data_IF_316464191728
#
_entry.id   IF_316464191728
#
_cell.length_a   1.000
_cell.length_b   1.000
_cell.length_c   1.000
_cell.angle_alpha   90.00
_cell.angle_beta   90.00
_cell.angle_gamma   90.00
#
_symmetry.space_group_name_H-M   'P 1'
#
loop_
_entity.id
_entity.type
_entity.pdbx_description
1 polymer ?
#
# COMPACT_ATOMS: atom_id res chain seq x y z
N UNK A 1 13.87 -73.70 -0.73
CA UNK A 1 13.30 -72.45 -0.35
C UNK A 1 12.52 -72.63 0.95
N UNK A 2 13.16 -72.70 2.54
CA UNK A 2 12.06 -72.66 3.24
C UNK A 2 11.29 -71.73 3.40
N UNK A 3 10.07 -72.31 3.43
CA UNK A 3 8.85 -72.38 3.74
C UNK A 3 8.54 -71.61 5.44
N UNK A 4 9.35 -71.83 6.32
CA UNK A 4 9.11 -71.41 7.75
C UNK A 4 10.02 -70.09 7.74
N UNK A 5 10.94 -69.04 7.03
CA UNK A 5 10.99 -67.80 6.68
C UNK A 5 10.50 -67.08 6.92
N UNK A 6 10.02 -66.06 7.73
CA UNK A 6 9.31 -65.17 7.84
C UNK A 6 10.34 -63.59 6.70
N UNK A 7 9.05 -63.16 6.46
CA UNK A 7 9.67 -62.35 4.97
C UNK A 7 9.49 -60.93 5.57
N UNK A 8 10.76 -60.29 5.99
CA UNK A 8 10.20 -58.74 6.68
C UNK A 8 9.93 -57.80 5.52
N UNK A 9 9.07 -56.81 5.23
CA UNK A 9 9.41 -55.75 4.41
C UNK A 9 9.34 -54.69 5.12
N UNK A 10 10.83 -54.05 5.27
CA UNK A 10 10.72 -52.56 5.87
C UNK A 10 10.56 -51.62 4.58
N UNK A 11 9.09 -50.79 5.11
CA UNK A 11 8.89 -50.13 4.39
C UNK A 11 9.35 -48.81 4.64
N UNK A 12 9.84 -47.76 4.28
CA UNK A 12 9.92 -46.62 4.47
C UNK A 12 9.73 -45.29 4.04
N UNK A 13 8.71 -44.41 4.88
CA UNK A 13 8.21 -42.92 4.33
C UNK A 13 8.99 -42.43 3.19
N UNK A 14 8.22 -42.15 2.30
CA UNK A 14 8.84 -41.11 1.24
C UNK A 14 9.06 -39.81 1.73
N UNK A 15 10.42 -39.28 0.57
CA UNK A 15 10.61 -38.14 1.11
C UNK A 15 9.45 -36.92 0.11
N UNK A 16 8.98 -35.96 1.11
CA UNK A 16 8.35 -34.80 0.04
C UNK A 16 9.16 -34.00 0.34
N UNK A 17 8.69 -32.76 -0.64
CA UNK A 17 8.80 -31.81 -0.66
C UNK A 17 7.53 -30.16 -0.58
N UNK A 18 8.18 -29.32 0.17
CA UNK A 18 6.54 -28.54 -0.13
C UNK A 18 7.39 -27.18 -0.16
N UNK A 19 7.04 -26.05 -1.15
CA UNK A 19 7.14 -24.93 -1.58
C UNK A 19 6.52 -24.00 -1.17
N UNK A 20 6.66 -22.82 -0.47
CA UNK A 20 5.71 -21.24 -0.39
C UNK A 20 5.65 -20.33 -0.82
N UNK A 21 5.22 -20.14 -1.70
CA UNK A 21 5.36 -19.04 -2.92
C UNK A 21 4.70 -18.03 -2.22
N UNK A 22 4.93 -16.82 -2.68
CA UNK A 22 4.62 -15.36 -2.09
C UNK A 22 4.54 -14.49 -3.09
N UNK A 23 3.32 -14.63 -3.66
CA UNK A 23 2.47 -13.64 -4.80
C UNK A 23 1.87 -12.68 -4.51
N UNK A 24 1.10 -11.50 -5.57
CA UNK A 24 0.40 -10.99 -5.87
C UNK A 24 -1.03 -11.52 -6.33
N UNK A 25 -2.47 -10.86 -6.09
CA UNK A 25 -3.56 -11.07 -5.92
C UNK A 25 -3.37 -11.65 -7.52
N UNK A 26 -3.15 -11.07 -8.51
CA UNK A 26 -2.81 -11.93 -10.09
C UNK A 26 -2.22 -13.36 -9.87
N UNK A 27 -0.97 -14.00 -8.69
CA UNK A 27 -0.35 -14.99 -8.65
C UNK A 27 1.18 -14.37 -9.37
N UNK A 28 1.40 -13.28 -9.54
CA UNK A 28 3.03 -12.75 -9.74
C UNK A 28 3.79 -12.85 -8.67
N UNK A 29 4.80 -13.08 -8.62
CA UNK A 29 5.81 -13.50 -7.26
C UNK A 29 6.24 -11.70 -6.46
N UNK A 30 6.14 -11.68 -5.69
CA UNK A 30 6.54 -10.42 -5.00
C UNK A 30 7.75 -10.58 -5.63
N UNK A 31 8.65 -8.85 -5.78
CA UNK A 31 9.82 -8.52 -6.16
C UNK A 31 10.67 -8.37 -4.98
N UNK A 32 11.64 -9.44 -5.32
CA UNK A 32 12.45 -9.86 -4.13
C UNK A 32 12.71 -10.98 -3.04
N UNK A 33 11.30 -11.85 -3.27
CA UNK A 33 11.03 -12.57 -2.59
C UNK A 33 11.46 -14.00 -2.57
N UNK A 34 12.48 -14.75 -1.98
CA UNK A 34 12.39 -15.97 -2.60
C UNK A 34 11.17 -17.08 -1.83
N UNK A 35 10.80 -17.92 -2.80
CA UNK A 35 10.35 -19.01 -2.17
C UNK A 35 10.79 -19.80 -1.08
N UNK A 36 10.37 -20.12 0.15
CA UNK A 36 10.30 -21.19 1.33
C UNK A 36 10.05 -22.55 0.63
N UNK A 37 11.58 -23.21 0.71
CA UNK A 37 11.36 -24.39 0.50
C UNK A 37 11.39 -25.28 1.22
N UNK A 38 11.01 -26.44 1.79
CA UNK A 38 11.54 -27.81 2.94
C UNK A 38 11.04 -28.91 2.69
N UNK A 39 12.08 -30.13 2.94
CA UNK A 39 11.60 -31.69 3.30
C UNK A 39 11.64 -32.24 4.00
N UNK A 40 10.90 -33.03 3.75
CA UNK A 40 10.36 -33.91 5.24
C UNK A 40 10.09 -35.42 4.86
N UNK A 41 9.88 -36.27 5.57
CA UNK A 41 9.13 -37.41 5.46
C UNK A 41 7.46 -37.60 5.24
N UNK A 42 7.19 -38.31 4.29
CA UNK A 42 5.03 -38.12 4.85
C UNK A 42 4.45 -38.66 5.97
N UNK A 43 3.53 -37.50 5.73
CA UNK A 43 3.31 -37.64 7.49
C UNK A 43 4.06 -36.82 8.79
N UNK A 44 5.14 -36.61 8.52
CA UNK A 44 5.94 -35.91 9.07
C UNK A 44 5.03 -34.38 9.53
N UNK A 45 5.69 -33.39 10.48
CA UNK A 45 5.17 -32.24 10.42
C UNK A 45 6.03 -31.09 9.44
N UNK A 46 5.45 -29.95 8.72
CA UNK A 46 6.14 -28.96 8.60
C UNK A 46 6.44 -28.46 9.40
N UNK A 47 7.66 -27.64 8.79
CA UNK A 47 8.66 -27.00 9.95
C UNK A 47 9.11 -25.26 9.73
N UNK A 48 8.54 -24.97 8.50
CA UNK A 48 9.08 -23.71 8.33
C UNK A 48 7.77 -22.33 8.15
N UNK A 49 6.57 -22.54 9.37
CA UNK A 49 5.85 -21.91 9.77
C UNK A 49 6.17 -20.23 10.37
N UNK A 50 7.83 -20.37 11.38
CA UNK A 50 8.20 -19.29 11.57
C UNK A 50 8.92 -18.70 10.61
N UNK A 51 9.32 -19.18 9.97
CA UNK A 51 10.20 -18.73 8.84
C UNK A 51 9.45 -17.77 7.42
N UNK A 52 8.14 -18.76 7.20
CA UNK A 52 7.01 -17.98 6.38
C UNK A 52 6.10 -16.48 6.98
N UNK A 53 5.97 -16.84 8.78
CA UNK A 53 5.64 -15.71 9.30
C UNK A 53 6.47 -14.36 9.59
N UNK A 54 8.16 -15.00 9.64
CA UNK A 54 8.62 -14.18 9.39
C UNK A 54 8.75 -13.31 8.08
N UNK A 55 8.81 -13.57 7.30
CA UNK A 55 8.82 -13.52 5.76
C UNK A 55 7.45 -12.52 5.64
N UNK A 56 6.93 -13.05 5.97
CA UNK A 56 5.12 -12.05 6.05
C UNK A 56 5.14 -10.76 7.09
N UNK A 57 5.48 -10.46 8.02
CA UNK A 57 6.15 -9.74 9.31
C UNK A 57 6.82 -8.41 8.45
N UNK A 58 7.75 -8.79 7.60
CA UNK A 58 8.96 -8.36 6.70
C UNK A 58 8.28 -7.67 5.52
N UNK A 59 7.28 -8.44 4.94
CA UNK A 59 6.60 -7.54 3.82
C UNK A 59 5.08 -6.39 4.73
N UNK A 60 4.95 -6.64 5.46
CA UNK A 60 3.88 -5.82 6.21
C UNK A 60 4.75 -4.55 6.61
N UNK A 61 6.11 -4.84 7.53
CA UNK A 61 6.70 -3.59 7.62
C UNK A 61 7.28 -2.89 6.13
N UNK A 62 7.34 -3.71 4.97
CA UNK A 62 7.51 -2.41 3.70
C UNK A 62 6.21 -1.82 3.24
N UNK A 63 4.74 -2.19 3.73
CA UNK A 63 3.90 -1.83 3.17
C UNK A 63 2.94 -2.14 2.89
N UNK A 64 3.13 -4.36 3.05
CA UNK A 64 2.32 -5.00 2.32
C UNK A 64 0.57 -5.40 3.07
N UNK A 65 -0.40 -5.73 2.35
CA UNK A 65 -1.38 -6.13 3.31
C UNK A 65 -0.93 -7.67 2.80
N UNK A 66 -1.37 -8.54 4.49
CA UNK A 66 -1.59 -9.50 4.06
C UNK A 66 -3.54 -9.98 3.61
N UNK A 67 -3.58 -10.66 2.27
CA UNK A 67 -4.75 -11.65 1.76
C UNK A 67 -4.76 -12.56 2.04
N UNK A 68 -4.27 -13.11 1.84
CA UNK A 68 -3.77 -14.51 2.62
C UNK A 68 -2.88 -15.57 3.33
N UNK A 69 -2.92 -16.65 3.41
CA UNK A 69 -1.85 -17.40 3.76
C UNK A 69 -2.42 -18.65 4.23
N UNK A 70 -2.02 -19.87 3.34
CA UNK A 70 -2.53 -21.16 3.27
C UNK A 70 -1.59 -22.35 3.95
N UNK A 71 -0.37 -21.89 4.21
CA UNK A 71 0.83 -22.61 4.76
C UNK A 71 0.09 -23.53 5.99
N UNK A 72 0.19 -25.05 5.48
CA UNK A 72 0.38 -25.84 6.23
C UNK A 72 -1.76 -26.27 6.93
N UNK A 73 -2.16 -25.20 6.14
CA UNK A 73 -4.05 -25.84 6.13
C UNK A 73 -4.10 -26.88 5.72
N UNK A 74 -3.65 -27.63 4.96
CA UNK A 74 -3.76 -29.35 4.39
C UNK A 74 -3.49 -30.31 5.57
N UNK A 75 -3.86 -31.51 4.63
CA UNK A 75 -2.86 -32.41 5.74
C UNK A 75 -2.47 -32.33 7.14
N UNK A 76 -3.50 -31.23 8.19
CA UNK A 76 -3.04 -31.67 9.00
C UNK A 76 -1.46 -30.83 9.67
N UNK A 77 -1.08 -30.19 9.01
CA UNK A 77 0.38 -29.55 8.75
C UNK A 77 1.43 -30.41 8.32
N UNK A 78 0.95 -31.37 8.17
CA UNK A 78 2.45 -32.19 7.65
C UNK A 78 2.29 -32.24 6.21
N UNK A 79 3.54 -32.91 6.25
CA UNK A 79 3.57 -33.65 4.35
C UNK A 79 2.77 -34.46 4.05
N UNK A 80 2.37 -34.36 2.74
CA UNK A 80 1.39 -35.41 2.15
C UNK A 80 2.06 -36.61 1.87
N UNK A 81 1.49 -37.28 1.24
CA UNK A 81 1.86 -38.65 0.48
C UNK A 81 2.06 -38.60 -0.99
N UNK A 82 2.31 -37.92 -1.58
CA UNK A 82 2.13 -37.64 -2.96
C UNK A 82 3.77 -37.28 -3.42
N UNK A 83 4.67 -38.07 -3.24
CA UNK A 83 5.72 -38.04 -3.93
C UNK A 83 6.16 -37.39 -4.88
N UNK A 84 5.32 -37.77 -6.34
CA UNK A 84 5.36 -37.30 -7.30
C UNK A 84 4.90 -35.77 -7.80
N UNK A 85 4.79 -35.47 -6.40
CA UNK A 85 3.87 -33.77 -7.11
C UNK A 85 4.62 -32.82 -5.83
N UNK A 86 5.22 -31.79 -5.61
CA UNK A 86 5.79 -30.65 -4.47
C UNK A 86 4.35 -30.26 -4.10
N UNK A 87 4.96 -30.02 -2.87
CA UNK A 87 2.90 -29.65 -2.06
C UNK A 87 3.22 -28.04 -2.05
N UNK A 88 2.75 -27.96 -3.18
CA UNK A 88 2.47 -26.45 -2.76
C UNK A 88 1.75 -25.22 -2.26
N UNK A 89 2.46 -24.06 -1.18
CA UNK A 89 1.46 -23.01 -0.84
C UNK A 89 1.59 -21.75 -0.60
N UNK A 90 0.81 -21.09 -1.03
CA UNK A 90 0.65 -19.80 -0.87
C UNK A 90 0.39 -18.70 -0.09
N UNK A 91 1.10 -17.47 0.17
CA UNK A 91 1.28 -16.41 0.80
C UNK A 91 1.05 -15.20 -0.01
N UNK A 92 -0.29 -14.60 -0.15
CA UNK A 92 -1.24 -13.45 -1.01
C UNK A 92 -0.82 -12.28 -0.54
N UNK A 93 -0.28 -11.53 -1.09
CA UNK A 93 -0.31 -10.31 -0.47
C UNK A 93 -0.22 -8.99 -1.20
N UNK A 94 -0.73 -8.00 -0.99
CA UNK A 94 -1.05 -6.67 -2.15
C UNK A 94 -0.27 -5.65 -1.34
N UNK A 95 -0.11 -4.31 -2.62
CA UNK A 95 0.24 -3.48 -1.65
C UNK A 95 -0.77 -2.66 -1.30
N UNK A 96 -0.36 -1.73 -0.17
CA UNK A 96 -1.31 -0.86 0.70
C UNK A 96 -1.17 0.04 -0.05
N UNK A 97 -2.72 0.68 -0.09
CA UNK A 97 -2.89 2.07 -0.63
C UNK A 97 -4.17 2.86 0.07
N UNK A 98 -2.87 4.12 0.44
CA UNK A 98 -3.55 5.08 1.52
C UNK A 98 -4.07 6.18 1.26
N UNK A 99 -5.36 6.37 1.35
CA UNK A 99 -6.00 7.82 1.05
C UNK A 99 -4.95 8.74 2.15
N UNK A 100 -5.04 9.87 0.98
CA UNK A 100 -4.35 11.06 1.41
C UNK A 100 -5.81 11.97 1.60
N UNK A 101 -6.10 12.76 2.33
CA UNK A 101 -7.31 13.44 2.51
C UNK A 101 -6.50 15.41 1.98
N UNK A 102 -7.01 16.11 0.84
CA UNK A 102 -6.46 17.59 0.58
C UNK A 102 -5.64 18.31 2.03
N UNK A 103 -4.68 18.45 1.84
CA UNK A 103 -4.22 19.44 2.89
C UNK A 103 -3.31 20.80 1.84
N UNK A 104 -3.12 22.06 2.79
CA UNK A 104 -2.12 23.26 2.45
C UNK A 104 -0.94 22.80 3.11
N UNK A 105 0.29 22.13 2.15
CA UNK A 105 1.53 22.55 2.50
C UNK A 105 1.76 23.81 2.82
N UNK A 106 1.75 25.18 2.29
CA UNK A 106 2.30 26.30 3.03
C UNK A 106 1.48 26.83 4.30
N UNK A 107 0.73 26.11 4.48
CA UNK A 107 -0.02 26.49 5.16
C UNK A 107 0.79 25.54 6.80
N UNK A 108 1.66 25.98 7.39
CA UNK A 108 2.06 25.35 8.92
C UNK A 108 0.74 24.57 9.71
N UNK A 109 -0.25 24.87 10.15
CA UNK A 109 -1.30 24.92 11.04
C UNK A 109 -2.18 24.40 10.04
N UNK A 110 -2.49 23.60 9.37
CA UNK A 110 -3.39 22.72 8.36
C UNK A 110 -3.40 21.30 9.12
N UNK A 111 -4.38 21.02 9.56
CA UNK A 111 -4.67 19.82 10.66
C UNK A 111 -4.32 18.57 9.77
N UNK A 112 -4.48 18.71 8.85
CA UNK A 112 -4.20 17.29 7.70
C UNK A 112 -3.01 17.29 7.25
N UNK A 113 -1.97 18.45 7.29
CA UNK A 113 -1.11 17.91 6.99
C UNK A 113 -0.15 16.69 7.26
N UNK A 114 0.06 15.87 6.56
CA UNK A 114 0.86 14.61 7.73
C UNK A 114 2.30 14.97 8.41
N UNK A 115 2.74 14.28 9.54
CA UNK A 115 3.40 14.40 10.11
C UNK A 115 5.02 13.95 9.58
N UNK A 116 6.25 14.49 8.98
CA UNK A 116 7.32 13.98 9.40
C UNK A 116 7.51 12.25 10.68
N UNK A 117 7.94 10.99 10.29
CA UNK A 117 8.34 10.39 11.04
C UNK A 117 7.15 9.45 11.35
N UNK A 118 5.49 9.74 11.17
CA UNK A 118 4.64 9.44 11.37
C UNK A 118 4.11 8.05 10.54
N UNK A 119 3.92 6.87 10.59
CA UNK A 119 3.67 5.86 9.49
C UNK A 119 2.52 6.40 8.58
N UNK A 120 2.94 5.95 7.18
CA UNK A 120 1.71 6.66 6.14
C UNK A 120 1.07 5.91 6.54
N UNK A 121 0.63 4.43 6.60
CA UNK A 121 -0.34 3.78 7.18
C UNK A 121 -0.53 3.61 8.22
N UNK A 122 -1.54 4.56 8.98
CA UNK A 122 -1.73 4.67 10.96
C UNK A 122 -2.19 2.85 11.16
N UNK A 123 -2.70 1.91 10.86
CA UNK A 123 -2.53 0.88 11.18
C UNK A 123 -1.06 0.27 11.19
N UNK A 124 0.03 0.31 10.04
CA UNK A 124 0.79 -0.30 10.39
C UNK A 124 1.89 0.78 11.07
N UNK A 125 2.35 0.23 12.48
CA UNK A 125 3.14 1.15 12.94
C UNK A 125 4.42 0.84 12.71
N UNK A 126 4.82 0.11 12.32
CA UNK A 126 6.16 -0.46 11.73
C UNK A 126 6.55 -0.16 10.23
N UNK A 127 5.37 0.09 9.47
CA UNK A 127 5.33 0.42 8.14
C UNK A 127 6.30 1.48 7.66
N UNK A 128 6.36 1.76 6.19
CA UNK A 128 6.95 3.20 5.54
C UNK A 128 6.46 4.18 6.25
N UNK A 129 7.47 5.57 6.28
CA UNK A 129 6.98 6.34 7.19
C UNK A 129 7.20 7.83 6.40
N UNK A 130 6.22 9.07 6.92
CA UNK A 130 6.09 10.54 5.69
C UNK A 130 7.68 10.57 5.86
N UNK A 131 7.94 11.33 4.73
CA UNK A 131 8.92 12.10 5.01
C UNK A 131 8.87 14.06 4.61
N UNK A 132 9.37 14.23 4.83
CA UNK A 132 9.67 16.21 4.42
C UNK A 132 9.17 16.21 2.79
N UNK A 133 10.22 15.43 2.16
CA UNK A 133 10.22 15.67 0.75
C UNK A 133 8.80 14.66 0.11
N UNK A 134 8.11 13.90 0.90
CA UNK A 134 7.40 13.22 -0.08
C UNK A 134 6.13 14.12 0.64
N UNK A 135 6.18 14.53 1.22
CA UNK A 135 4.62 15.45 2.19
C UNK A 135 5.23 16.63 1.24
N UNK A 136 6.11 17.31 0.78
CA UNK A 136 6.53 18.82 0.07
C UNK A 136 5.77 18.12 -1.38
N UNK A 137 5.96 16.66 -1.62
CA UNK A 137 5.44 16.57 -3.40
C UNK A 137 4.43 16.41 -3.68
N UNK A 138 4.03 16.44 -2.39
CA UNK A 138 2.28 16.29 -2.88
C UNK A 138 1.53 17.61 -2.75
N UNK A 139 0.75 17.81 -4.45
CA UNK A 139 0.41 18.77 -4.71
C UNK A 139 -1.20 18.52 -4.49
N UNK A 140 -1.66 19.31 -3.16
CA UNK A 140 -3.39 18.70 -3.06
C UNK A 140 -4.52 19.61 -2.72
N UNK A 141 -3.46 20.83 -2.80
CA UNK A 141 -4.04 22.43 -2.67
C UNK A 141 -3.66 23.52 -3.34
N UNK A 142 -4.06 24.08 -3.98
CA UNK A 142 -3.92 24.98 -4.87
C UNK A 142 -4.27 26.54 -4.86
N UNK A 143 -3.86 27.62 -4.61
CA UNK A 143 -4.05 28.95 -4.75
C UNK A 143 -4.09 29.55 -6.32
N UNK A 144 -5.14 30.04 -6.46
CA UNK A 144 -5.20 30.80 -7.82
C UNK A 144 -5.69 32.35 -7.41
N UNK A 145 -4.77 33.35 -8.12
CA UNK A 145 -5.28 34.76 -7.28
C UNK A 145 -6.25 35.11 -8.96
N UNK A 146 -7.62 35.61 -8.85
CA UNK A 146 -8.35 36.22 -9.83
C UNK A 146 -8.34 37.68 -9.65
N UNK A 147 -8.12 38.31 -11.13
CA UNK A 147 -8.07 39.68 -11.20
C UNK A 147 -9.46 40.13 -11.92
N UNK A 148 -10.39 41.28 -11.47
CA UNK A 148 -11.59 41.31 -11.64
C UNK A 148 -11.50 42.79 -12.23
N UNK A 149 -11.44 43.17 -13.28
CA UNK A 149 -11.45 44.54 -13.75
C UNK A 149 -13.06 44.79 -14.32
N UNK A 150 -13.20 45.90 -13.53
CA UNK A 150 -14.52 46.92 -14.01
C UNK A 150 -14.19 47.34 -15.27
N UNK A 151 -14.24 47.66 -16.80
CA UNK A 151 -14.22 48.32 -17.50
C UNK A 151 -15.40 49.06 -18.49
N UNK A 152 -15.64 49.92 -19.16
CA UNK A 152 -16.59 50.55 -20.15
C UNK A 152 -16.40 49.76 -21.07
N UNK A 153 -17.18 49.98 -22.25
CA UNK A 153 -16.97 49.51 -24.08
C UNK A 153 -15.87 49.97 -24.23
N UNK A 154 -15.31 51.22 -23.91
CA UNK A 154 -14.03 51.92 -24.71
C UNK A 154 -12.93 51.51 -24.36
N UNK A 155 -13.07 50.51 -22.91
CA UNK A 155 -11.51 49.80 -22.00
C UNK A 155 -11.38 50.70 -20.86
N UNK A 156 -11.85 52.11 -20.49
CA UNK A 156 -11.96 52.51 -19.66
C UNK A 156 -12.16 51.69 -18.34
N UNK A 157 -11.51 51.82 -17.28
CA UNK A 157 -11.86 51.44 -16.26
C UNK A 157 -13.19 52.17 -15.51
N UNK A 158 -13.70 51.51 -15.04
CA UNK A 158 -15.26 52.02 -14.05
C UNK A 158 -15.31 52.45 -12.12
N UNK A 159 -15.27 53.29 -12.07
CA UNK A 159 -15.86 53.85 -10.44
C UNK A 159 -16.68 52.77 -10.28
N UNK A 160 -16.17 52.22 -9.04
CA UNK A 160 -16.97 51.04 -7.74
C UNK A 160 -16.99 51.39 -6.71
N UNK A 161 -18.25 51.16 -5.84
CA UNK A 161 -18.06 50.91 -4.69
C UNK A 161 -17.74 49.78 -4.17
N UNK A 162 -16.83 49.78 -3.40
CA UNK A 162 -16.03 48.63 -2.36
C UNK A 162 -16.53 47.86 -1.44
N UNK A 163 -16.28 46.75 -0.64
CA UNK A 163 -17.64 46.68 0.29
C UNK A 163 -17.42 47.78 1.49
N UNK A 164 -16.55 48.19 1.85
CA UNK A 164 -16.33 48.83 3.04
C UNK A 164 -16.84 50.98 2.24
N UNK A 165 -17.75 50.79 1.54
CA UNK A 165 -18.21 51.95 0.82
C UNK A 165 -17.40 53.23 0.06
N UNK A 166 -16.34 52.73 0.10
CA UNK A 166 -15.41 53.63 -0.66
C UNK A 166 -15.62 53.20 -2.73
N UNK A 167 -15.13 54.61 -2.75
CA UNK A 167 -15.18 54.35 -4.27
C UNK A 167 -13.63 54.50 -5.12
N UNK A 168 -13.77 53.27 -6.14
CA UNK A 168 -12.58 52.57 -6.46
C UNK A 168 -12.41 52.83 -7.84
N UNK A 169 -11.13 52.49 -8.83
CA UNK A 169 -11.16 52.18 -9.86
C UNK A 169 -9.85 51.39 -10.23
N UNK A 170 -9.81 50.92 -9.05
CA UNK A 170 -8.38 49.42 -8.64
C UNK A 170 -9.12 47.90 -9.33
N UNK A 171 -7.85 47.28 -9.74
CA UNK A 171 -8.83 45.58 -9.97
C UNK A 171 -8.90 45.48 -8.55
N UNK A 172 -9.88 44.85 -8.09
CA UNK A 172 -10.13 43.62 -7.46
C UNK A 172 -9.65 42.57 -7.57
N UNK A 173 -8.81 41.81 -6.44
CA UNK A 173 -8.30 40.70 -5.95
C UNK A 173 -8.62 39.92 -5.25
N UNK A 174 -9.17 38.53 -5.37
CA UNK A 174 -9.98 37.81 -5.08
C UNK A 174 -8.88 35.88 -5.31
N UNK A 175 -8.69 35.46 -4.11
CA UNK A 175 -8.00 33.98 -3.94
C UNK A 175 -9.34 33.33 -3.95
N UNK A 176 -9.00 32.55 -4.98
CA UNK A 176 -9.53 30.65 -5.63
C UNK A 176 -8.88 29.62 -4.81
N UNK A 177 -9.34 29.13 -3.70
CA UNK A 177 -8.92 27.73 -3.18
C UNK A 177 -9.27 26.38 -3.76
N UNK A 178 -8.37 25.95 -4.57
CA UNK A 178 -8.89 24.39 -4.89
C UNK A 178 -8.15 23.35 -4.57
N UNK A 179 -8.67 22.36 -3.87
CA UNK A 179 -8.11 21.01 -3.37
C UNK A 179 -8.43 19.99 -4.40
N UNK A 180 -7.50 18.91 -4.36
CA UNK A 180 -7.62 17.04 -4.13
C UNK A 180 -7.82 15.90 -3.39
N UNK A 181 -7.96 15.18 -3.59
CA UNK A 181 -7.70 13.92 -2.49
C UNK A 181 -6.16 13.52 -3.29
N UNK A 182 -5.95 12.74 -2.49
CA UNK A 182 -4.46 11.51 -3.06
C UNK A 182 -4.80 10.49 -2.48
N UNK A 183 -4.17 9.77 -3.14
CA UNK A 183 -3.93 7.80 -3.08
C UNK A 183 -2.35 7.88 -2.95
N UNK A 184 -1.91 7.18 -2.68
CA UNK A 184 -0.20 6.35 -1.85
C UNK A 184 -0.04 5.52 -2.02
N UNK A 185 0.95 4.51 -3.45
CA UNK A 185 1.02 3.42 -3.11
C UNK A 185 1.55 3.01 -2.07
N UNK A 186 1.79 2.78 -0.69
CA UNK A 186 2.74 2.86 0.22
C UNK A 186 3.91 2.15 -0.14
N UNK A 187 4.14 0.94 -0.74
CA UNK A 187 5.40 0.43 -1.16
C UNK A 187 6.29 1.26 -2.59
N UNK A 188 5.65 1.50 -2.98
CA UNK A 188 6.31 2.05 -4.54
C UNK A 188 6.18 3.20 -4.43
N UNK A 189 5.39 3.98 -3.37
CA UNK A 189 5.41 5.66 -3.35
C UNK A 189 4.82 6.49 -4.55
N UNK A 190 4.16 5.84 -5.58
CA UNK A 190 3.38 5.99 -6.49
C UNK A 190 1.97 6.58 -5.86
N UNK A 191 1.46 8.37 -6.57
CA UNK A 191 0.61 8.87 -5.99
C UNK A 191 -0.23 9.26 -7.32
N UNK A 192 -1.34 9.12 -7.06
CA UNK A 192 -2.77 8.89 -7.77
C UNK A 192 -3.50 10.33 -7.32
N UNK A 193 -3.87 11.40 -8.20
CA UNK A 193 -4.86 12.47 -7.78
C UNK A 193 -5.91 12.03 -8.26
N UNK A 194 -6.60 12.96 -7.03
CA UNK A 194 -8.11 13.01 -7.79
C UNK A 194 -8.00 14.09 -8.50
N UNK A 195 -9.78 14.85 -9.30
CA UNK A 195 -9.69 15.49 -9.70
C UNK A 195 -10.00 16.98 -9.04
N UNK A 196 -9.56 18.24 -9.24
CA UNK A 196 -9.03 19.30 -8.33
C UNK A 196 -11.33 20.54 -8.06
N UNK A 197 -11.21 20.56 -7.34
CA UNK A 197 -12.51 21.26 -6.85
C UNK A 197 -12.35 22.70 -5.95
N UNK A 198 -12.94 23.30 -6.39
CA UNK A 198 -12.88 24.41 -5.99
C UNK A 198 -13.34 24.88 -4.49
N UNK A 199 -12.69 25.09 -3.94
CA UNK A 199 -13.34 25.22 -2.15
C UNK A 199 -14.16 26.77 -2.29
N UNK A 200 -15.70 25.96 -2.02
CA UNK A 200 -16.24 27.44 -1.77
C UNK A 200 -16.00 28.22 -0.42
N UNK A 201 -15.99 28.84 -0.31
CA UNK A 201 -15.51 30.53 0.58
C UNK A 201 -17.46 30.79 0.72
#
# INVERSE_FOLDING_TARGET
>A
TDPTKNLEINYEKDTQKAVTKFVDPSGNPIPGVNNIEETGKSGEPLTKATEVTTEITKLIAKGYDLVSNNYGKDNNGNFDKDSGKDQEYTVVLTTHIQDVPPFDSTNPNDPNTPKPGQPIDPENPTGPKWTEELIKSLETTKHVNRTISYVKEDGNKVEYTDKDGNKSTADVTDKVTFTRPAKINVVTGTIEYGKWTPVNN
#
